data_IF_534766056718
#
_entry.id   IF_534766056718
#
_cell.length_a   1.000
_cell.length_b   1.000
_cell.length_c   1.000
_cell.angle_alpha   90.00
_cell.angle_beta   90.00
_cell.angle_gamma   90.00
#
_symmetry.space_group_name_H-M   'P 1'
#
loop_
_entity.id
_entity.type
_entity.pdbx_description
1 polymer ?
#
# COMPACT_ATOMS: atom_id res chain seq x y z
N UNK A 1 -39.34 -45.42 -0.70
CA UNK A 1 -37.57 -45.20 -1.58
C UNK A 1 -37.75 -43.70 -0.24
N UNK A 2 -36.53 -43.78 1.26
CA UNK A 2 -35.14 -43.58 1.39
C UNK A 2 -34.86 -42.60 0.38
N UNK A 3 -34.60 -41.11 1.08
CA UNK A 3 -33.23 -40.76 1.58
C UNK A 3 -32.33 -40.06 0.66
N UNK A 4 -32.37 -38.97 0.54
CA UNK A 4 -31.26 -38.42 0.36
C UNK A 4 -31.42 -37.05 1.05
N UNK A 5 -30.25 -36.96 2.68
CA UNK A 5 -30.27 -36.30 3.61
C UNK A 5 -29.24 -35.57 2.98
N UNK A 6 -29.57 -33.68 1.96
CA UNK A 6 -28.60 -32.92 1.67
C UNK A 6 -28.01 -32.47 3.65
N UNK A 7 -26.40 -33.75 3.15
CA UNK A 7 -25.60 -33.03 4.26
C UNK A 7 -25.63 -31.72 4.86
N UNK A 8 -25.20 -31.55 6.14
CA UNK A 8 -24.50 -30.67 6.85
C UNK A 8 -23.24 -30.37 6.42
N UNK A 9 -22.57 -29.20 5.95
CA UNK A 9 -20.99 -28.55 6.15
C UNK A 9 -21.12 -27.52 6.26
N UNK A 10 -20.74 -26.32 7.01
CA UNK A 10 -19.59 -25.47 7.59
C UNK A 10 -18.95 -25.32 6.14
N UNK A 11 -18.47 -23.70 5.80
CA UNK A 11 -16.77 -24.13 6.00
C UNK A 11 -16.24 -22.47 5.59
N UNK A 12 -15.38 -21.92 6.37
CA UNK A 12 -14.32 -20.84 6.36
C UNK A 12 -15.08 -19.64 5.80
N UNK A 13 -15.23 -18.30 6.45
CA UNK A 13 -14.38 -17.20 6.19
C UNK A 13 -13.03 -17.39 5.54
N UNK A 14 -12.70 -17.17 4.53
CA UNK A 14 -11.41 -16.54 4.02
C UNK A 14 -10.85 -15.28 4.56
N UNK A 15 -10.59 -15.27 5.39
CA UNK A 15 -9.40 -13.94 5.24
C UNK A 15 -8.82 -13.67 3.69
N UNK A 16 -9.09 -12.98 3.47
CA UNK A 16 -8.34 -12.41 2.52
C UNK A 16 -6.64 -11.96 2.59
N UNK A 17 -5.97 -12.91 3.49
CA UNK A 17 -5.16 -12.71 3.58
C UNK A 17 -4.20 -13.03 2.52
N UNK A 18 -3.99 -11.79 1.07
CA UNK A 18 -3.08 -11.71 -0.02
C UNK A 18 -2.33 -13.36 -0.16
N UNK A 19 -2.77 -14.03 -0.76
CA UNK A 19 -2.39 -15.13 -1.11
C UNK A 19 -0.46 -14.69 -1.89
N UNK A 20 -0.02 -14.54 -0.50
CA UNK A 20 1.38 -14.04 -0.94
C UNK A 20 2.15 -15.21 -1.57
N UNK A 21 1.95 -14.85 -2.91
CA UNK A 21 3.09 -15.13 -3.92
C UNK A 21 4.39 -16.19 -3.54
N UNK A 22 4.41 -17.79 -2.97
CA UNK A 22 5.66 -18.29 -2.86
C UNK A 22 6.87 -17.42 -3.68
N UNK A 23 6.53 -16.65 -4.88
CA UNK A 23 7.33 -15.89 -5.66
C UNK A 23 7.33 -14.10 -5.62
N UNK A 24 6.38 -14.07 -4.56
CA UNK A 24 7.35 -12.89 -4.03
C UNK A 24 8.11 -11.73 -3.67
N UNK A 25 8.28 -10.51 -4.31
CA UNK A 25 9.81 -10.18 -4.00
C UNK A 25 10.59 -10.05 -2.64
N UNK A 26 11.07 -10.18 -2.52
CA UNK A 26 11.44 -9.91 -0.88
C UNK A 26 11.47 -8.47 -0.44
N UNK A 27 11.48 -7.86 -1.69
CA UNK A 27 11.08 -6.05 -1.26
C UNK A 27 9.58 -5.62 -1.84
N UNK A 28 9.10 -5.06 -0.76
CA UNK A 28 7.54 -4.39 -1.20
C UNK A 28 7.72 -2.65 -0.80
N UNK A 29 7.61 -2.47 -1.91
CA UNK A 29 7.16 -0.92 -1.76
C UNK A 29 5.42 -0.35 -1.96
N UNK A 30 5.48 0.61 -1.11
CA UNK A 30 4.25 0.75 -1.10
C UNK A 30 3.95 2.48 -0.77
N UNK A 31 2.94 3.04 -0.32
CA UNK A 31 2.34 4.06 -0.53
C UNK A 31 1.07 4.40 0.03
N UNK A 32 0.59 5.15 1.25
CA UNK A 32 -0.37 5.52 1.35
C UNK A 32 -1.50 6.13 1.10
N UNK A 33 -2.46 5.71 0.30
CA UNK A 33 -3.28 6.67 -0.62
C UNK A 33 -4.51 7.49 -0.10
N UNK A 34 -4.18 7.29 1.34
CA UNK A 34 -5.41 8.60 2.14
C UNK A 34 -4.65 9.49 2.89
N UNK A 35 -2.86 9.52 2.29
CA UNK A 35 -2.29 10.33 2.88
C UNK A 35 -1.84 11.29 1.66
N UNK A 36 -1.79 12.49 1.95
CA UNK A 36 -1.56 13.87 1.01
C UNK A 36 0.30 13.53 1.00
N UNK A 37 0.83 13.03 2.04
CA UNK A 37 2.78 12.79 1.78
C UNK A 37 2.85 12.35 0.73
N UNK A 38 3.96 12.66 0.24
CA UNK A 38 4.92 11.77 -0.69
C UNK A 38 5.47 10.84 0.28
N UNK A 39 5.18 10.45 0.79
CA UNK A 39 6.04 9.14 1.43
C UNK A 39 5.93 8.07 0.97
N UNK A 40 6.58 7.50 0.86
CA UNK A 40 6.79 5.82 0.78
C UNK A 40 7.70 5.28 1.08
N UNK A 41 6.71 3.84 1.65
CA UNK A 41 7.34 2.88 2.17
C UNK A 41 8.36 1.64 1.76
N UNK A 42 8.88 1.15 2.66
CA UNK A 42 9.98 0.43 1.83
C UNK A 42 10.00 -0.91 2.65
N UNK A 43 9.86 -1.82 2.54
CA UNK A 43 9.85 -3.25 3.43
C UNK A 43 10.62 -4.30 2.79
N UNK A 44 11.55 -5.17 3.08
CA UNK A 44 12.58 -6.06 2.71
C UNK A 44 12.37 -7.56 4.35
N UNK A 45 11.85 -8.30 3.91
CA UNK A 45 12.17 -9.24 4.16
C UNK A 45 13.44 -10.53 4.04
N UNK A 46 14.58 -9.85 5.38
CA UNK A 46 15.64 -10.87 4.53
C UNK A 46 16.22 -11.31 6.13
N UNK A 47 15.68 -12.72 6.62
CA UNK A 47 16.27 -13.50 7.78
C UNK A 47 17.59 -13.74 7.72
N UNK A 48 18.11 -13.39 6.81
CA UNK A 48 19.53 -13.95 6.68
C UNK A 48 20.42 -12.55 7.38
N UNK A 49 19.91 -11.52 7.89
CA UNK A 49 20.25 -10.36 8.18
C UNK A 49 19.68 -10.66 9.85
N UNK A 50 19.21 -11.05 10.57
CA UNK A 50 18.48 -11.32 11.66
C UNK A 50 19.55 -12.15 12.67
N UNK A 51 20.68 -11.03 13.13
CA UNK A 51 21.86 -11.96 14.09
C UNK A 51 21.13 -11.84 14.97
N UNK A 52 20.60 -11.02 15.84
CA UNK A 52 20.54 -11.08 17.08
C UNK A 52 19.03 -10.86 17.78
N UNK A 53 18.73 -12.09 18.08
CA UNK A 53 17.04 -12.30 18.24
C UNK A 53 16.49 -11.28 19.76
N UNK A 54 17.48 -10.72 20.03
CA UNK A 54 17.24 -9.89 21.10
C UNK A 54 17.41 -8.35 21.21
N UNK A 55 17.79 -8.21 19.65
CA UNK A 55 18.14 -6.54 19.39
C UNK A 55 17.25 -5.92 18.28
N UNK A 56 16.85 -4.79 17.39
CA UNK A 56 17.02 -4.07 16.69
C UNK A 56 17.93 -4.67 16.06
N UNK A 57 18.06 -5.18 14.81
CA UNK A 57 19.15 -5.37 14.18
C UNK A 57 18.90 -4.10 12.76
N UNK A 58 19.80 -3.89 12.00
CA UNK A 58 19.65 -2.83 11.05
C UNK A 58 20.47 -3.04 9.71
N UNK A 59 20.57 -2.98 8.23
CA UNK A 59 20.51 -2.71 6.79
C UNK A 59 20.85 -2.05 6.61
N UNK A 60 22.09 -1.92 5.43
CA UNK A 60 22.14 -0.99 4.22
C UNK A 60 22.70 -0.40 4.57
N UNK A 61 24.15 0.17 5.47
CA UNK A 61 24.68 0.81 6.29
C UNK A 61 26.26 0.43 6.26
N UNK A 62 26.19 -0.95 5.47
CA UNK A 62 27.56 -1.25 5.10
C UNK A 62 28.12 -1.52 3.78
N UNK A 63 29.69 -1.38 3.95
CA UNK A 63 30.06 -1.06 2.32
C UNK A 63 29.74 -2.16 1.59
N UNK A 64 29.59 -3.39 2.09
CA UNK A 64 29.20 -4.53 1.29
C UNK A 64 28.12 -5.05 1.26
N UNK A 65 26.53 -4.34 2.07
CA UNK A 65 25.46 -4.81 2.08
C UNK A 65 24.71 -3.47 1.82
N UNK A 66 24.56 -2.86 0.73
CA UNK A 66 24.21 -1.91 0.59
C UNK A 66 22.76 -1.79 0.07
N UNK A 67 21.73 -0.64 0.82
CA UNK A 67 20.78 -0.62 -0.02
C UNK A 67 20.42 1.05 -1.06
N UNK A 68 19.89 0.38 -1.94
CA UNK A 68 20.15 2.36 -2.35
C UNK A 68 18.48 2.28 -2.95
N UNK A 69 18.34 3.38 -2.72
CA UNK A 69 16.37 3.66 -2.89
C UNK A 69 16.84 5.05 -4.33
N UNK A 70 16.06 4.72 -5.13
CA UNK A 70 16.29 5.73 -6.81
C UNK A 70 15.00 5.79 -7.55
N UNK A 71 14.62 7.11 -7.93
CA UNK A 71 13.87 7.32 -8.78
C UNK A 71 14.60 7.49 -10.18
N UNK A 72 13.71 7.95 -11.35
CA UNK A 72 14.61 7.86 -12.32
C UNK A 72 15.55 9.60 -12.47
N UNK A 73 15.17 10.25 -11.58
CA UNK A 73 16.26 11.78 -11.47
C UNK A 73 17.37 11.75 -10.49
N UNK A 74 17.32 10.66 -9.67
CA UNK A 74 18.28 10.70 -8.40
C UNK A 74 17.96 9.50 -7.44
N UNK A 75 19.66 9.07 -6.59
CA UNK A 75 19.66 7.88 -5.92
C UNK A 75 20.41 8.49 -4.70
N UNK A 76 19.85 7.76 -3.82
CA UNK A 76 20.55 7.81 -1.75
C UNK A 76 20.70 6.41 -1.58
N UNK A 77 22.19 6.38 -1.18
CA UNK A 77 22.80 5.48 -0.03
C UNK A 77 20.93 5.63 1.36
N UNK A 78 20.96 3.84 1.47
CA UNK A 78 19.81 4.00 2.40
C UNK A 78 19.99 2.43 3.27
N UNK A 79 19.13 2.89 4.89
CA UNK A 79 19.40 1.71 5.72
C UNK A 79 17.72 1.85 5.87
N UNK A 80 17.45 0.38 6.68
CA UNK A 80 16.80 -0.09 7.11
C UNK A 80 16.68 -0.59 8.53
N UNK A 81 15.66 -0.27 9.23
CA UNK A 81 15.95 -0.95 10.73
C UNK A 81 14.79 -1.85 10.81
N UNK A 82 14.95 -3.07 11.63
CA UNK A 82 13.72 -4.20 11.42
C UNK A 82 12.79 -3.80 12.75
N UNK A 83 11.63 -4.33 12.48
CA UNK A 83 10.63 -3.84 12.36
C UNK A 83 10.38 -3.74 14.40
N UNK A 84 11.23 -5.09 14.51
CA UNK A 84 10.79 -5.93 16.37
C UNK A 84 11.90 -6.65 16.26
N UNK A 85 12.66 -7.00 17.35
CA UNK A 85 13.87 -8.53 17.56
C UNK A 85 13.03 -9.53 17.19
N UNK A 86 14.30 -10.35 16.19
CA UNK A 86 14.01 -11.64 15.70
C UNK A 86 12.90 -11.71 14.64
N UNK A 87 12.60 -10.90 14.23
CA UNK A 87 11.28 -10.68 13.24
C UNK A 87 12.08 -10.91 11.70
N UNK A 88 13.25 -10.66 11.13
CA UNK A 88 13.96 -10.67 10.03
C UNK A 88 13.26 -9.76 8.81
N UNK A 89 12.39 -8.83 9.15
CA UNK A 89 11.86 -7.70 8.42
C UNK A 89 12.81 -6.37 8.55
N UNK A 90 12.32 -5.60 7.96
CA UNK A 90 13.18 -4.43 7.89
C UNK A 90 12.38 -3.34 7.20
N UNK A 91 12.13 -2.20 7.85
CA UNK A 91 11.09 -1.30 7.30
C UNK A 91 11.89 0.10 7.64
N UNK A 92 11.65 1.32 6.37
CA UNK A 92 11.89 2.08 6.84
C UNK A 92 10.95 3.20 5.30
N UNK A 93 11.01 4.25 4.92
CA UNK A 93 10.19 5.45 4.17
C UNK A 93 11.17 6.55 3.97
N UNK A 94 11.06 6.75 2.28
CA UNK A 94 11.54 8.17 1.86
C UNK A 94 10.68 9.13 1.74
N UNK A 95 10.74 10.55 1.32
CA UNK A 95 9.98 11.14 1.04
C UNK A 95 10.46 11.65 -0.06
N UNK A 96 9.50 11.86 -1.15
CA UNK A 96 9.56 11.75 -2.42
C UNK A 96 9.14 13.56 -2.67
N UNK A 97 10.65 14.32 -3.34
CA UNK A 97 10.33 16.18 -3.43
C UNK A 97 11.32 16.24 -4.66
N UNK A 98 11.39 17.81 -4.88
CA UNK A 98 12.20 18.56 -5.67
C UNK A 98 13.43 19.07 -5.26
N UNK A 99 14.03 17.79 -4.14
CA UNK A 99 15.41 17.79 -3.75
C UNK A 99 15.58 16.49 -3.44
N UNK A 100 17.28 15.69 -3.11
CA UNK A 100 17.89 15.10 -2.73
C UNK A 100 18.69 15.56 -1.26
N UNK A 101 18.46 14.45 -0.78
CA UNK A 101 19.63 14.42 0.58
C UNK A 101 20.83 13.91 0.37
N UNK A 102 21.51 14.92 0.64
CA UNK A 102 22.73 14.60 1.01
C UNK A 102 23.25 13.71 2.01
N UNK A 103 23.23 12.43 2.24
CA UNK A 103 23.40 10.93 3.32
C UNK A 103 24.99 11.58 3.69
N UNK A 104 24.96 11.33 4.93
CA UNK A 104 26.16 11.25 5.71
C UNK A 104 26.28 10.37 6.96
N UNK A 105 27.15 8.82 6.81
CA UNK A 105 27.14 8.54 5.14
C UNK A 105 26.20 7.85 4.58
N UNK A 106 24.63 7.60 4.91
CA UNK A 106 23.31 7.18 4.69
C UNK A 106 22.60 7.44 5.42
N UNK A 107 21.22 7.75 4.36
CA UNK A 107 20.25 8.00 5.15
C UNK A 107 19.49 6.93 5.57
N UNK A 108 18.29 7.33 6.32
CA UNK A 108 16.91 6.73 6.56
C UNK A 108 17.36 6.31 8.24
N UNK A 109 16.31 5.53 8.92
CA UNK A 109 15.45 4.95 7.95
C UNK A 109 13.85 5.67 8.19
N UNK A 110 13.62 6.72 8.48
CA UNK A 110 12.79 7.70 8.19
C UNK A 110 13.00 9.01 8.10
N UNK A 111 13.77 9.12 7.06
CA UNK A 111 14.48 10.36 7.01
C UNK A 111 14.91 10.29 5.25
N UNK A 112 15.59 11.17 4.43
CA UNK A 112 16.27 11.20 3.19
C UNK A 112 15.00 11.63 2.76
N UNK A 113 15.15 12.65 1.42
CA UNK A 113 14.48 12.99 0.46
C UNK A 113 14.74 12.52 -0.51
N UNK A 114 14.16 12.24 -1.72
CA UNK A 114 14.66 11.56 -2.98
C UNK A 114 13.87 12.56 -4.05
N UNK A 115 14.73 13.35 -5.30
CA UNK A 115 14.21 13.67 -6.22
C UNK A 115 13.03 12.80 -6.83
N UNK A 116 11.63 13.76 -7.02
CA UNK A 116 10.91 12.83 -7.94
C UNK A 116 9.99 13.83 -8.81
N UNK A 117 9.85 13.49 -10.24
CA UNK A 117 8.52 14.17 -10.92
C UNK A 117 7.56 13.15 -11.30
N UNK A 118 6.14 14.25 -11.46
CA UNK A 118 5.02 13.53 -12.31
C UNK A 118 5.30 11.94 -11.14
N UNK A 119 4.53 10.80 -12.12
CA UNK A 119 4.48 9.47 -12.23
C UNK A 119 5.98 8.85 -12.03
N UNK A 120 7.04 9.30 -11.36
CA UNK A 120 8.32 8.80 -11.39
C UNK A 120 8.28 7.29 -10.28
N UNK A 121 8.71 6.15 -11.08
CA UNK A 121 8.72 5.11 -10.27
C UNK A 121 9.73 5.06 -9.14
N UNK A 122 9.53 4.24 -8.05
CA UNK A 122 10.99 4.17 -7.21
C UNK A 122 11.30 2.39 -6.93
N UNK A 123 12.55 2.61 -7.44
CA UNK A 123 13.59 1.54 -7.36
C UNK A 123 14.64 1.55 -6.45
N UNK A 124 14.13 0.14 -5.39
CA UNK A 124 14.80 -0.32 -4.15
C UNK A 124 15.72 -1.69 -4.76
N UNK A 125 17.14 -1.36 -4.49
CA UNK A 125 17.92 -2.38 -5.11
C UNK A 125 18.76 -2.64 -3.34
N UNK A 126 18.98 -4.13 -3.24
CA UNK A 126 19.66 -4.51 -2.32
C UNK A 126 20.70 -5.27 -2.43
N UNK A 127 22.13 -4.90 -2.31
CA UNK A 127 23.45 -5.82 -2.82
C UNK A 127 23.80 -6.37 -1.77
N UNK A 128 24.28 -7.64 -2.01
CA UNK A 128 24.44 -8.27 -0.97
C UNK A 128 26.33 -8.50 -0.98
N UNK A 129 26.55 -8.93 -0.04
CA UNK A 129 28.40 -9.19 -0.37
C UNK A 129 29.17 -9.99 -0.82
N UNK A 130 28.46 -10.57 -1.63
CA UNK A 130 28.44 -11.39 -2.84
C UNK A 130 28.29 -10.80 -4.33
N UNK A 131 28.16 -9.64 -4.35
CA UNK A 131 27.71 -9.20 -5.69
C UNK A 131 26.23 -9.46 -5.89
N UNK A 132 25.79 -9.89 -5.73
CA UNK A 132 24.14 -10.49 -5.55
C UNK A 132 23.16 -9.05 -5.14
N UNK A 133 22.35 -9.20 -6.44
CA UNK A 133 21.71 -7.72 -5.99
C UNK A 133 20.14 -8.27 -6.39
N UNK A 134 19.11 -7.67 -5.45
CA UNK A 134 17.83 -7.58 -6.09
C UNK A 134 17.40 -6.76 -5.87
N UNK A 135 16.22 -6.19 -6.93
CA UNK A 135 15.76 -4.77 -7.02
C UNK A 135 14.50 -5.53 -7.28
N UNK A 136 13.28 -4.08 -6.61
CA UNK A 136 12.20 -4.51 -7.10
C UNK A 136 11.84 -2.87 -7.45
N UNK A 137 10.52 -2.83 -8.15
CA UNK A 137 10.46 -1.29 -8.43
C UNK A 137 8.84 -1.12 -8.60
N UNK A 138 8.69 0.31 -7.53
CA UNK A 138 6.86 0.32 -7.67
C UNK A 138 6.79 0.64 -8.77
N UNK A 139 6.20 -0.41 -9.64
CA UNK A 139 5.71 0.19 -11.48
C UNK A 139 4.51 0.35 -10.87
N UNK A 140 3.86 1.71 -11.38
CA UNK A 140 2.98 2.43 -10.84
C UNK A 140 1.57 1.84 -10.32
N UNK A 141 1.20 2.27 -9.29
CA UNK A 141 -0.21 2.16 -8.65
C UNK A 141 -0.98 2.54 -9.75
N UNK A 142 -1.67 1.69 -10.18
CA UNK A 142 -2.97 2.10 -11.25
C UNK A 142 -3.69 2.07 -9.89
N UNK A 143 -3.68 3.71 -9.47
CA UNK A 143 -5.60 3.54 -8.99
C UNK A 143 -6.76 2.77 -9.99
N UNK A 144 -7.22 1.42 -9.48
CA UNK A 144 -8.18 1.18 -10.32
C UNK A 144 -9.23 1.98 -9.84
N UNK A 145 -9.56 3.16 -10.53
CA UNK A 145 -11.20 3.99 -10.86
C UNK A 145 -12.16 2.93 -11.32
N UNK A 146 -11.90 1.63 -11.30
CA UNK A 146 -12.43 0.42 -11.85
C UNK A 146 -12.79 -0.36 -11.10
N UNK A 147 -12.59 -0.60 -9.34
CA UNK A 147 -13.47 -0.90 -9.32
C UNK A 147 -14.98 -0.42 -9.40
N UNK A 148 -15.58 -0.97 -10.50
CA UNK A 148 -16.86 -1.15 -9.98
C UNK A 148 -17.32 -1.75 -9.03
N UNK A 149 -17.34 -1.41 -7.80
CA UNK A 149 -17.26 -2.08 -6.17
C UNK A 149 -18.98 -1.88 -6.49
N UNK A 150 -19.73 -2.99 -6.95
CA UNK A 150 -20.97 -2.77 -6.77
C UNK A 150 -21.28 -3.44 -5.09
N UNK A 151 -21.72 -2.09 -4.16
CA UNK A 151 -21.71 -2.56 -3.31
C UNK A 151 -21.95 -3.75 -2.79
N UNK A 152 -21.94 -4.76 -1.81
CA UNK A 152 -22.64 -6.05 -1.52
C UNK A 152 -23.90 -5.29 -0.95
N UNK A 153 -25.18 -5.29 -1.65
CA UNK A 153 -26.24 -5.37 -1.48
C UNK A 153 -26.53 -6.63 -0.05
N UNK A 154 -26.80 -5.74 0.62
CA UNK A 154 -27.16 -6.90 2.05
C UNK A 154 -29.14 -7.38 1.40
N UNK A 155 -28.90 -8.09 1.16
CA UNK A 155 -30.24 -8.88 0.55
C UNK A 155 -31.37 -8.38 1.29
N UNK A 156 -32.25 -7.63 1.19
CA UNK A 156 -33.36 -7.96 1.68
C UNK A 156 -33.82 -8.12 2.72
N UNK A 157 -34.09 -7.10 3.85
CA UNK A 157 -35.65 -6.50 4.36
C UNK A 157 -36.36 -5.14 3.31
N UNK A 158 -37.30 -5.62 2.84
CA UNK A 158 -38.44 -4.60 1.69
C UNK A 158 -38.20 -3.33 2.37
N UNK A 159 -38.29 -2.29 1.39
CA UNK A 159 -38.27 -0.99 1.55
C UNK A 159 -38.57 -0.01 0.09
N UNK A 160 -39.50 -0.42 -0.25
CA UNK A 160 -40.25 0.03 -1.30
C UNK A 160 -39.29 1.59 -2.03
N UNK A 161 -38.56 2.11 -2.92
CA UNK A 161 -38.75 3.41 -3.95
C UNK A 161 -39.63 2.95 -5.12
N UNK A 162 -40.82 3.01 -5.75
CA UNK A 162 -41.48 2.89 -6.86
C UNK A 162 -40.89 4.40 -7.46
N UNK A 163 -39.91 4.31 -8.84
CA UNK A 163 -39.97 5.57 -9.46
C UNK A 163 -41.03 5.35 -10.62
N UNK A 164 -42.10 6.50 -10.80
CA UNK A 164 -42.91 6.66 -11.40
C UNK A 164 -42.97 8.48 -11.75
N UNK A 165 -42.71 8.48 -12.63
CA UNK A 165 -42.02 10.07 -13.32
C UNK A 165 -43.69 10.14 -13.94
N UNK A 166 -44.44 11.23 -13.51
CA UNK A 166 -45.37 12.39 -13.65
C UNK A 166 -45.33 13.48 -13.74
N UNK A 167 -45.04 13.85 -15.40
CA UNK A 167 -45.20 14.86 -15.80
C UNK A 167 -46.82 15.39 -15.98
N UNK A 168 -47.43 16.13 -14.74
CA UNK A 168 -48.76 17.03 -14.68
C UNK A 168 -49.08 18.13 -14.18
N UNK A 169 -49.04 19.03 -15.05
CA UNK A 169 -49.53 20.54 -13.65
C UNK A 169 -50.53 20.28 -13.28
N UNK A 170 -50.72 20.80 -11.86
CA UNK A 170 -51.59 21.11 -11.01
C UNK A 170 -51.45 22.87 -10.60
N UNK A 171 -52.28 23.92 -11.08
CA UNK A 171 -51.93 25.13 -10.40
C UNK A 171 -52.83 25.05 -9.56
N UNK A 172 -52.22 25.52 -8.23
CA UNK A 172 -53.25 26.09 -7.42
C UNK A 172 -52.32 27.40 -7.05
N UNK A 173 -53.22 28.96 -7.25
CA UNK A 173 -52.82 29.77 -7.06
C UNK A 173 -53.04 29.77 -5.07
N UNK A 174 -52.05 31.02 -4.54
CA UNK A 174 -52.67 31.08 -3.06
C UNK A 174 -51.37 32.53 -3.24
N UNK A 175 -51.91 33.57 -3.59
CA UNK A 175 -51.80 34.91 -3.18
C UNK A 175 -51.88 34.74 -1.64
N UNK A 176 -51.22 35.43 -0.82
CA UNK A 176 -52.17 36.93 -0.33
C UNK A 176 -50.63 37.20 0.80
N UNK A 177 -50.46 38.93 0.59
CA UNK A 177 -49.29 39.40 1.29
C UNK A 177 -48.32 39.12 2.57
N UNK A 178 -47.09 39.55 3.44
CA UNK A 178 -47.18 40.97 3.84
C UNK A 178 -46.02 41.09 4.16
N UNK A 179 -45.10 42.40 3.76
CA UNK A 179 -43.86 43.16 4.94
C UNK A 179 -42.91 43.24 5.28
N UNK A 180 -41.68 42.91 4.56
CA UNK A 180 -40.92 44.33 5.30
C UNK A 180 -40.64 45.17 4.32
#
# INVERSE_FOLDING_TARGET
MSSVADACAQTHFVAAQDTISRNASPIVIYRDSYSPTSLVHILINAPDFNSNPYAIDTIGDDSENKITVSTRESSIPYRLVETGADTGVFAGYVILSGATSVCSPVCGPTDGFLEASGDDAITVSFTYAQGRTITSTSTGFTQDKNSNQTIPEFGALAGLVVTISIIGSIMYSVRWAKIM
#
